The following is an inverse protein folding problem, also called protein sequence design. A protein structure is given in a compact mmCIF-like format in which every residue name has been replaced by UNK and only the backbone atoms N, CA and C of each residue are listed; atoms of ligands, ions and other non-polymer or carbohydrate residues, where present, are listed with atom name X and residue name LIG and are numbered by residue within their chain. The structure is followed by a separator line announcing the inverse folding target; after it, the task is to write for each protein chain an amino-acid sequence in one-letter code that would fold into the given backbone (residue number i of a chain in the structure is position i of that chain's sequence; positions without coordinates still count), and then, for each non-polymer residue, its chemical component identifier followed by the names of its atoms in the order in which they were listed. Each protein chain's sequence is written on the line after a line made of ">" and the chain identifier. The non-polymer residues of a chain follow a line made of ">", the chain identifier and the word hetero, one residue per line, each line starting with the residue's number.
data_IF_102426513046
#
_entry.id   IF_102426513046
#
_cell.length_a   1.000
_cell.length_b   1.000
_cell.length_c   1.000
_cell.angle_alpha   90.00
_cell.angle_beta   90.00
_cell.angle_gamma   90.00
#
_symmetry.space_group_name_H-M   'P 1'
#
loop_
_entity.id
_entity.type
_entity.pdbx_description
1 polymer ?
#
# COMPACT_ATOMS: atom_id res chain seq x y z
N UNK A 1 4.33 47.88 0.31
CA UNK A 1 4.11 46.47 -0.17
C UNK A 1 3.56 45.75 0.73
N UNK A 2 1.88 45.62 0.29
CA UNK A 2 0.81 44.80 0.90
C UNK A 2 0.93 43.41 0.95
N UNK A 3 1.84 42.27 1.54
CA UNK A 3 1.77 41.06 1.45
C UNK A 3 0.12 40.56 1.38
N UNK A 4 -0.10 40.08 0.25
CA UNK A 4 -1.41 39.54 -0.18
C UNK A 4 -1.05 37.94 0.90
N UNK A 5 -2.23 37.99 1.74
CA UNK A 5 -2.46 36.89 2.57
C UNK A 5 -2.82 35.32 1.83
N UNK A 6 -2.59 34.10 2.26
CA UNK A 6 -3.42 33.28 1.21
C UNK A 6 -4.30 33.37 1.00
N UNK A 7 -5.10 32.81 -0.16
CA UNK A 7 -6.24 33.14 -0.64
C UNK A 7 -7.35 31.82 0.01
N UNK A 8 -8.32 31.60 -0.19
CA UNK A 8 -9.16 30.75 0.61
C UNK A 8 -9.26 29.44 0.54
N UNK A 9 -8.89 29.30 -0.97
CA UNK A 9 -8.42 28.17 -1.54
C UNK A 9 -7.39 27.38 -0.85
N UNK A 10 -6.48 28.16 -0.82
CA UNK A 10 -4.81 27.62 -0.62
C UNK A 10 -4.61 27.51 1.11
N UNK A 11 -5.85 28.36 2.23
CA UNK A 11 -6.13 28.08 3.24
C UNK A 11 -7.04 26.46 3.89
N UNK A 12 -7.79 26.55 2.56
CA UNK A 12 -8.36 25.03 2.76
C UNK A 12 -7.81 23.96 2.39
N UNK A 13 -6.71 23.90 1.52
CA UNK A 13 -5.68 22.90 1.14
C UNK A 13 -5.05 22.53 2.19
N UNK A 14 -4.47 23.94 2.98
CA UNK A 14 -3.51 23.76 3.98
C UNK A 14 -4.19 22.71 5.33
N UNK A 15 -5.81 23.43 5.30
CA UNK A 15 -6.17 22.86 6.15
C UNK A 15 -6.80 21.16 6.15
N UNK A 16 -7.03 21.26 4.78
CA UNK A 16 -7.14 19.25 4.60
C UNK A 16 -5.88 18.55 4.56
N UNK A 17 -4.68 19.08 4.30
CA UNK A 17 -3.49 18.06 4.12
C UNK A 17 -3.30 18.04 5.62
N UNK A 18 -2.84 19.38 6.60
CA UNK A 18 -2.78 19.41 8.61
C UNK A 18 -3.65 18.48 8.48
N UNK A 19 -4.96 18.43 8.73
CA UNK A 19 -6.18 17.27 9.47
C UNK A 19 -5.66 16.20 8.86
N UNK A 20 -5.60 15.94 7.63
CA UNK A 20 -5.00 14.35 7.55
C UNK A 20 -3.70 13.55 7.88
N UNK A 21 -2.37 15.21 7.51
CA UNK A 21 -1.58 14.72 8.41
C UNK A 21 -1.22 14.14 9.63
N UNK A 22 -2.27 14.77 10.48
CA UNK A 22 -2.22 14.71 12.18
C UNK A 22 -2.60 13.45 12.51
N UNK A 23 -3.68 12.86 11.96
CA UNK A 23 -4.75 12.16 12.16
C UNK A 23 -3.86 10.37 11.58
N UNK A 24 -2.83 10.08 10.35
CA UNK A 24 -2.30 9.19 10.21
C UNK A 24 -0.73 9.43 9.94
N UNK A 25 -0.25 8.85 11.19
CA UNK A 25 1.37 8.24 11.14
C UNK A 25 2.32 8.25 9.90
N UNK A 26 1.12 7.04 8.83
CA UNK A 26 1.79 6.79 7.91
C UNK A 26 1.75 7.57 6.37
N UNK A 27 0.77 8.24 6.91
CA UNK A 27 1.02 9.11 5.56
C UNK A 27 1.83 9.81 4.54
N UNK A 28 2.95 9.92 5.35
CA UNK A 28 4.39 10.19 5.14
C UNK A 28 4.97 9.63 3.96
N UNK A 29 4.71 8.20 3.71
CA UNK A 29 4.78 6.76 3.28
C UNK A 29 3.92 6.78 1.67
N UNK A 30 2.58 7.40 2.03
CA UNK A 30 1.56 7.43 1.04
C UNK A 30 1.80 8.94 -0.11
N UNK A 31 2.21 9.87 0.60
CA UNK A 31 2.03 11.29 -0.22
C UNK A 31 3.18 11.81 -1.22
N UNK A 32 3.71 10.26 -1.89
CA UNK A 32 4.40 10.59 -3.08
C UNK A 32 3.10 10.75 -4.41
N UNK A 33 2.50 10.14 -4.27
CA UNK A 33 1.49 9.83 -5.17
C UNK A 33 0.44 11.33 -4.94
N UNK A 34 0.31 12.14 -4.16
CA UNK A 34 -0.06 13.53 -4.62
C UNK A 34 0.94 14.71 -4.87
N UNK A 35 2.42 13.95 -5.57
CA UNK A 35 2.97 15.31 -6.36
C UNK A 35 3.33 16.06 -4.92
N UNK A 36 5.02 16.03 -4.63
CA UNK A 36 5.83 17.30 -4.46
C UNK A 36 6.18 17.77 -5.71
N UNK A 37 5.41 18.94 -5.82
CA UNK A 37 5.68 19.56 -7.18
C UNK A 37 7.41 19.68 -6.90
N UNK A 38 8.37 19.99 -8.06
CA UNK A 38 9.79 19.68 -7.78
C UNK A 38 9.73 21.46 -8.17
N UNK A 39 9.93 22.32 -6.96
CA UNK A 39 9.92 23.46 -7.04
C UNK A 39 11.54 23.74 -7.50
N UNK A 40 12.00 24.85 -8.51
CA UNK A 40 13.08 24.44 -8.87
C UNK A 40 13.85 25.61 -7.99
N UNK A 41 12.98 26.21 -6.81
CA UNK A 41 13.62 26.83 -6.21
C UNK A 41 14.19 26.26 -4.74
N UNK A 42 15.71 25.13 -4.69
CA UNK A 42 16.04 24.66 -3.93
C UNK A 42 15.98 25.68 -3.08
N UNK A 43 15.14 25.32 -1.78
CA UNK A 43 15.95 25.42 -0.39
C UNK A 43 16.18 24.06 0.10
N UNK A 44 17.13 24.00 0.62
CA UNK A 44 18.25 22.50 1.24
C UNK A 44 17.16 22.68 2.48
N UNK A 45 16.17 21.84 2.15
CA UNK A 45 15.37 21.30 3.03
C UNK A 45 15.97 20.28 3.50
N UNK A 46 16.35 20.28 5.07
CA UNK A 46 17.41 19.26 5.38
C UNK A 46 16.11 18.01 5.15
N UNK A 47 16.64 16.54 5.12
CA UNK A 47 15.80 15.54 4.86
C UNK A 47 14.81 15.39 6.30
N UNK A 48 13.70 15.71 5.73
CA UNK A 48 12.56 15.63 6.55
C UNK A 48 12.39 14.30 7.07
N UNK A 49 13.32 14.20 8.56
CA UNK A 49 13.37 12.63 9.05
C UNK A 49 12.05 12.31 9.93
N UNK A 50 11.45 11.48 8.36
CA UNK A 50 10.28 10.81 9.07
C UNK A 50 10.21 9.96 10.64
N UNK A 51 9.65 10.32 11.76
CA UNK A 51 9.62 9.95 13.16
C UNK A 51 9.42 8.67 12.76
N UNK A 52 10.11 7.36 12.93
CA UNK A 52 9.64 6.16 12.72
C UNK A 52 8.82 5.96 14.18
N UNK A 53 7.91 6.99 14.21
CA UNK A 53 7.11 6.58 15.79
C UNK A 53 6.29 5.37 15.72
N UNK A 54 6.60 4.26 16.72
CA UNK A 54 5.37 2.71 16.06
C UNK A 54 4.54 3.27 15.67
N UNK A 55 3.57 2.71 14.23
CA UNK A 55 2.50 2.73 13.97
C UNK A 55 1.56 2.32 15.07
N UNK A 56 0.58 2.77 15.64
CA UNK A 56 -0.68 2.16 16.10
C UNK A 56 -1.85 2.34 15.65
N UNK A 57 -2.51 0.79 15.47
CA UNK A 57 -3.72 0.44 14.30
C UNK A 57 -4.60 1.34 15.13
N UNK A 58 -5.42 1.35 13.67
CA UNK A 58 -6.66 2.47 14.15
C UNK A 58 -8.18 1.40 14.04
N UNK A 59 -7.98 0.05 13.15
CA UNK A 59 -9.20 -0.53 13.57
C UNK A 59 -8.27 -2.03 14.08
N UNK A 60 -7.84 -2.40 13.57
CA UNK A 60 -7.20 -3.64 14.21
C UNK A 60 -6.48 -3.69 15.38
N UNK A 61 -6.41 -4.68 16.23
CA UNK A 61 -6.15 -5.24 17.81
C UNK A 61 -4.71 -5.17 17.00
N UNK A 62 -3.53 -5.03 18.29
CA UNK A 62 -2.23 -5.38 17.84
C UNK A 62 -2.30 -6.76 17.42
N UNK A 63 -2.41 -7.85 17.84
CA UNK A 63 -2.59 -9.26 17.17
C UNK A 63 -2.64 -9.47 16.09
N UNK A 64 -4.11 -8.76 15.92
CA UNK A 64 -4.54 -8.70 13.94
C UNK A 64 -3.67 -7.87 13.06
N UNK A 65 -3.31 -6.96 13.75
CA UNK A 65 -2.34 -6.07 12.71
C UNK A 65 -0.96 -6.48 12.82
N UNK A 66 -0.60 -7.45 13.57
CA UNK A 66 0.50 -8.48 13.41
C UNK A 66 0.47 -9.82 12.40
N UNK A 67 -0.99 -10.15 11.91
CA UNK A 67 -0.94 -11.24 11.18
C UNK A 67 -1.46 -10.43 9.73
N UNK A 68 -2.04 -9.12 10.00
CA UNK A 68 -1.82 -8.71 8.50
C UNK A 68 -0.33 -7.80 8.28
N UNK A 69 0.24 -7.43 8.59
CA UNK A 69 2.00 -7.36 8.25
C UNK A 69 2.38 -8.57 7.92
N UNK A 70 2.63 -9.29 8.81
CA UNK A 70 2.75 -11.18 8.09
C UNK A 70 2.33 -11.40 6.82
N UNK A 71 1.07 -11.65 6.87
CA UNK A 71 0.46 -12.00 5.25
C UNK A 71 0.44 -10.69 4.10
N UNK A 72 0.79 -9.61 4.55
CA UNK A 72 1.02 -8.75 3.52
C UNK A 72 2.71 -9.30 2.78
N UNK A 73 3.25 -8.95 3.58
CA UNK A 73 4.66 -9.31 3.70
C UNK A 73 4.76 -11.02 2.63
N UNK A 74 3.94 -12.15 3.13
CA UNK A 74 4.47 -13.07 2.17
C UNK A 74 3.35 -13.06 1.06
N UNK A 75 2.65 -11.84 1.07
CA UNK A 75 2.63 -11.95 -0.59
C UNK A 75 3.41 -10.77 -1.19
N UNK A 76 3.97 -10.14 -1.09
CA UNK A 76 4.63 -8.87 -1.67
C UNK A 76 5.94 -8.95 -0.84
N UNK A 77 6.92 -10.34 -1.05
CA UNK A 77 8.04 -10.16 0.02
C UNK A 77 9.21 -9.30 -0.33
N UNK A 78 10.13 -9.00 0.13
CA UNK A 78 11.23 -8.35 0.36
C UNK A 78 12.08 -9.36 -1.01
N UNK A 79 13.01 -8.75 -1.84
CA UNK A 79 13.44 -9.59 -2.64
C UNK A 79 14.96 -8.81 -3.24
N UNK A 80 15.51 -9.67 -4.21
CA UNK A 80 16.65 -8.97 -4.74
C UNK A 80 15.87 -8.90 -6.80
N UNK A 81 16.02 -8.14 -6.82
CA UNK A 81 16.36 -8.14 -8.67
C UNK A 81 17.17 -9.06 -8.84
N UNK A 82 17.14 -9.39 -10.27
CA UNK A 82 18.22 -10.32 -11.06
C UNK A 82 20.01 -9.72 -11.38
N UNK A 83 19.67 -8.35 -10.63
CA UNK A 83 20.72 -7.54 -10.49
C UNK A 83 21.55 -7.43 -9.70
N UNK A 84 20.92 -8.27 -8.08
CA UNK A 84 21.35 -7.91 -6.88
C UNK A 84 21.25 -6.50 -6.09
N UNK A 85 19.93 -6.09 -6.81
CA UNK A 85 19.44 -4.80 -5.94
C UNK A 85 17.90 -5.19 -5.48
N UNK A 86 18.16 -4.99 -3.83
CA UNK A 86 17.56 -4.99 -3.13
C UNK A 86 16.15 -4.61 -3.78
N UNK A 87 14.59 -5.27 -3.74
CA UNK A 87 13.45 -5.09 -3.93
C UNK A 87 12.42 -4.88 -2.51
N UNK A 88 11.75 -3.75 -2.14
CA UNK A 88 11.23 -3.50 -1.27
C UNK A 88 9.78 -4.75 -0.78
N UNK A 89 10.00 -5.37 0.39
CA UNK A 89 8.45 -5.95 0.43
C UNK A 89 7.02 -5.07 0.99
N UNK A 90 6.34 -5.79 1.52
CA UNK A 90 4.96 -4.90 1.49
C UNK A 90 5.62 -3.94 2.92
N UNK A 91 6.20 -5.13 3.88
CA UNK A 91 6.56 -4.37 5.38
C UNK A 91 7.10 -2.74 4.86
N UNK A 92 8.27 -3.20 4.38
CA UNK A 92 8.88 -1.74 4.03
C UNK A 92 8.32 -0.59 3.56
N UNK A 93 7.77 -1.05 2.54
CA UNK A 93 6.19 -0.14 2.06
C UNK A 93 5.49 0.18 2.91
N UNK A 94 5.29 -0.53 4.01
CA UNK A 94 3.82 0.17 5.11
C UNK A 94 2.73 -0.35 4.55
N UNK A 95 2.41 -1.16 4.03
CA UNK A 95 1.33 -1.92 3.67
C UNK A 95 0.21 -2.24 4.74
N UNK A 96 0.96 -2.64 5.80
CA UNK A 96 -0.17 -2.92 7.40
C UNK A 96 -0.52 -2.01 7.63
N UNK A 97 -0.43 -0.56 7.38
CA UNK A 97 -0.64 0.49 7.80
C UNK A 97 -1.50 1.12 6.86
N UNK A 98 -1.81 1.07 5.41
CA UNK A 98 -2.39 1.10 4.37
C UNK A 98 -3.62 0.62 4.94
N UNK A 99 -3.85 -0.78 4.65
CA UNK A 99 -4.70 -1.43 5.46
C UNK A 99 -5.42 -1.26 6.38
N UNK A 100 -4.85 -1.05 7.64
CA UNK A 100 -5.28 -0.84 8.87
C UNK A 100 -6.55 0.83 8.55
N UNK A 101 -5.40 1.89 8.02
CA UNK A 101 -6.34 2.83 7.60
C UNK A 101 -7.56 2.75 6.42
N UNK A 102 -7.19 2.22 5.01
CA UNK A 102 -8.31 1.99 4.41
C UNK A 102 -10.03 1.29 5.01
N UNK A 103 -9.64 -0.20 6.09
CA UNK A 103 -10.67 -0.59 6.76
C UNK A 103 -11.16 -0.03 7.77
N UNK A 104 -10.22 1.27 8.40
CA UNK A 104 -10.34 2.19 8.82
C UNK A 104 -11.78 3.08 8.89
N UNK A 105 -11.48 3.69 7.84
CA UNK A 105 -12.17 4.20 6.81
C UNK A 105 -13.52 3.90 6.01
N UNK A 106 -13.58 2.71 5.69
CA UNK A 106 -14.58 2.43 4.94
C UNK A 106 -15.08 1.10 6.07
N UNK A 107 -16.55 1.46 6.70
CA UNK A 107 -17.32 0.62 7.40
C UNK A 107 -17.88 -0.82 6.51
N UNK A 108 -17.94 -0.62 5.20
CA UNK A 108 -18.28 -1.46 4.56
C UNK A 108 -17.70 -3.10 4.15
N UNK A 109 -16.19 -2.93 4.24
CA UNK A 109 -15.37 -3.85 4.85
C UNK A 109 -14.74 -4.49 5.91
N UNK A 110 -14.89 -3.47 6.85
CA UNK A 110 -14.49 -3.74 8.21
C UNK A 110 -15.22 -5.45 8.11
N UNK A 111 -16.32 -5.64 8.48
CA UNK A 111 -16.85 -6.86 8.79
C UNK A 111 -15.95 -8.29 8.08
N UNK A 112 -15.84 -8.09 6.27
CA UNK A 112 -14.92 -9.39 5.34
C UNK A 112 -13.64 -9.15 6.53
N UNK A 113 -12.92 -8.39 6.71
CA UNK A 113 -11.62 -7.92 7.04
C UNK A 113 -11.73 -9.07 8.30
N UNK A 114 -12.48 -9.25 9.51
CA UNK A 114 -12.47 -9.79 10.94
C UNK A 114 -12.86 -11.04 10.55
N UNK A 115 -13.81 -11.34 9.89
CA UNK A 115 -14.37 -12.93 9.43
C UNK A 115 -13.20 -13.10 8.34
N UNK A 116 -12.64 -12.43 7.84
CA UNK A 116 -11.52 -13.06 7.28
C UNK A 116 -9.91 -13.77 8.09
N UNK A 117 -10.11 -12.62 9.21
CA UNK A 117 -8.75 -13.22 9.68
C UNK A 117 -9.17 -13.83 10.89
N UNK A 118 -10.54 -13.96 11.46
CA UNK A 118 -10.79 -14.93 12.40
C UNK A 118 -10.56 -16.30 11.32
N UNK A 119 -11.30 -16.19 10.45
CA UNK A 119 -11.65 -17.05 9.44
C UNK A 119 -9.78 -18.23 9.02
N UNK A 120 -8.95 -17.23 9.01
CA UNK A 120 -7.23 -17.63 8.97
C UNK A 120 -6.72 -18.04 9.76
N UNK A 121 -6.90 -17.72 11.16
CA UNK A 121 -6.52 -18.26 12.32
C UNK A 121 -7.36 -19.49 12.96
N UNK A 122 -8.43 -19.52 12.65
CA UNK A 122 -9.16 -21.26 12.96
C UNK A 122 -8.63 -21.90 12.14
N UNK A 123 -7.90 -21.72 10.75
CA UNK A 123 -7.74 -22.78 9.74
C UNK A 123 -6.36 -23.12 9.82
N UNK A 124 -5.12 -21.70 10.61
CA UNK A 124 -4.12 -21.98 11.49
C UNK A 124 -3.58 -22.88 12.63
N UNK A 125 -5.19 -22.79 13.52
CA UNK A 125 -5.32 -23.68 14.62
C UNK A 125 -4.21 -23.16 15.55
N UNK A 126 -3.83 -23.86 17.07
CA UNK A 126 -3.86 -22.63 18.11
C UNK A 126 -2.30 -21.59 17.95
N UNK A 127 -2.40 -20.89 18.15
CA UNK A 127 -1.68 -19.33 18.08
C UNK A 127 -1.91 -18.45 16.79
N UNK A 128 -2.87 -19.07 16.29
CA UNK A 128 -3.25 -18.14 14.99
C UNK A 128 -2.12 -18.58 13.71
N UNK A 129 -2.74 -17.10 12.49
CA UNK A 129 -1.58 -17.42 11.61
C UNK A 129 -0.25 -16.94 11.53
N UNK A 130 -0.38 -15.89 12.47
CA UNK A 130 1.39 -15.53 13.12
C UNK A 130 2.18 -16.26 13.48
N UNK A 131 1.56 -17.41 14.08
CA UNK A 131 2.26 -18.05 14.88
C UNK A 131 2.92 -19.46 14.46
N UNK A 132 1.78 -19.66 13.26
CA UNK A 132 2.89 -20.45 12.18
C UNK A 132 4.10 -20.57 11.70
N UNK A 133 4.78 -21.59 11.37
CA UNK A 133 5.96 -21.68 10.81
C UNK A 133 5.95 -21.66 9.66
N UNK A 134 6.52 -20.27 8.45
CA UNK A 134 6.49 -20.19 7.25
C UNK A 134 6.39 -20.80 6.03
N UNK A 135 6.86 -22.37 6.57
CA UNK A 135 6.19 -23.14 5.28
C UNK A 135 5.14 -23.47 5.31
N UNK A 136 4.35 -23.66 6.74
CA UNK A 136 2.87 -23.49 7.48
C UNK A 136 2.05 -22.49 6.30
N UNK A 137 2.39 -21.21 6.65
CA UNK A 137 1.81 -20.11 6.45
C UNK A 137 1.93 -20.02 4.70
N UNK A 138 2.93 -20.72 4.24
CA UNK A 138 3.01 -20.47 2.55
C UNK A 138 1.76 -21.88 1.81
N UNK A 139 2.02 -22.79 2.84
CA UNK A 139 0.98 -23.90 2.38
C UNK A 139 -0.39 -23.49 2.15
N UNK A 140 -0.76 -22.91 3.10
CA UNK A 140 -1.94 -22.73 3.35
C UNK A 140 -2.37 -21.59 2.35
N UNK A 141 -1.56 -20.53 2.15
CA UNK A 141 -1.60 -19.32 1.60
C UNK A 141 -2.19 -20.04 -0.59
N UNK A 142 -0.70 -20.65 -0.64
CA UNK A 142 -1.18 -22.04 -1.83
C UNK A 142 -2.57 -22.13 -2.02
N UNK A 143 -2.94 -23.19 -0.94
CA UNK A 143 -4.70 -23.25 -0.84
C UNK A 143 -5.33 -22.52 -1.15
N UNK A 144 -5.35 -21.15 -0.67
CA UNK A 144 -6.49 -19.93 -1.00
C UNK A 144 -6.21 -19.19 -2.36
N UNK A 145 -4.84 -19.11 -2.46
CA UNK A 145 -4.18 -18.38 -3.79
C UNK A 145 -4.60 -19.44 -5.22
N UNK A 146 -4.18 -20.32 -5.35
CA UNK A 146 -4.29 -21.57 -6.55
C UNK A 146 -5.35 -21.97 -6.48
N UNK A 147 -6.48 -21.89 -7.65
CA UNK A 147 -7.32 -22.71 -8.13
C UNK A 147 -7.55 -24.34 -8.11
N UNK A 148 -6.23 -24.92 -8.47
CA UNK A 148 -5.92 -25.97 -8.44
C UNK A 148 -5.47 -26.35 -6.79
N UNK A 149 -5.41 -25.94 -5.87
CA UNK A 149 -5.36 -26.23 -4.96
C UNK A 149 -6.76 -26.31 -3.92
N UNK A 150 -7.39 -25.51 -4.18
CA UNK A 150 -8.72 -25.31 -3.31
C UNK A 150 -8.93 -26.25 -2.83
N UNK A 151 -9.26 -26.17 -1.65
CA UNK A 151 -10.20 -27.24 -0.95
C UNK A 151 -11.95 -26.91 -0.32
N UNK A 152 -12.45 -27.84 -0.58
CA UNK A 152 -13.97 -27.91 0.04
C UNK A 152 -14.21 -27.34 1.23
N UNK A 153 -14.86 -26.55 1.43
CA UNK A 153 -15.15 -25.89 2.70
C UNK A 153 -14.23 -24.48 3.03
N UNK A 154 -13.07 -24.49 1.84
CA UNK A 154 -12.44 -23.01 2.58
C UNK A 154 -12.68 -22.00 1.51
N UNK A 155 -13.66 -21.68 0.83
CA UNK A 155 -14.64 -20.70 0.14
C UNK A 155 -14.18 -19.42 0.50
N UNK A 156 -14.64 -19.24 1.90
CA UNK A 156 -14.53 -17.85 3.02
C UNK A 156 -12.95 -17.45 2.86
N UNK A 157 -12.52 -18.54 3.18
CA UNK A 157 -10.96 -18.10 3.23
C UNK A 157 -10.15 -17.82 1.83
N UNK A 158 -11.06 -17.92 0.62
CA UNK A 158 -10.72 -17.60 -0.80
C UNK A 158 -10.62 -16.04 -0.88
N UNK A 159 -12.45 -15.99 -0.78
CA UNK A 159 -12.66 -14.94 -0.24
C UNK A 159 -11.75 -13.73 0.05
N UNK A 160 -11.38 -14.22 1.28
CA UNK A 160 -10.88 -13.32 2.06
C UNK A 160 -9.11 -12.74 1.62
N UNK A 161 -8.63 -13.87 1.12
CA UNK A 161 -7.14 -13.87 0.19
C UNK A 161 -7.14 -13.13 -0.88
N UNK A 162 -8.59 -13.38 -1.21
CA UNK A 162 -8.25 -12.06 -3.00
C UNK A 162 -8.56 -10.70 -2.81
N UNK A 163 -9.53 -10.73 -1.62
CA UNK A 163 -10.20 -9.23 -1.22
C UNK A 163 -8.36 -8.72 -0.58
N UNK A 164 -7.56 -9.59 0.29
CA UNK A 164 -6.82 -9.04 1.01
C UNK A 164 -5.53 -8.65 0.14
N UNK A 165 -5.53 -9.46 -1.16
CA UNK A 165 -4.04 -9.38 -1.73
C UNK A 165 -4.47 -8.04 -2.69
N UNK A 166 -5.65 -8.31 -2.91
CA UNK A 166 -6.24 -6.47 -3.53
C UNK A 166 -5.28 -5.59 -2.91
N UNK A 167 -6.01 -5.23 -1.55
CA UNK A 167 -5.54 -4.51 -0.60
C UNK A 167 -3.94 -4.31 -0.53
N UNK A 168 -3.21 -5.72 -0.62
CA UNK A 168 -1.82 -5.29 -0.48
C UNK A 168 -1.39 -4.85 -1.90
N UNK A 169 -1.64 -5.25 -2.99
CA UNK A 169 -1.02 -4.70 -4.30
C UNK A 169 -1.16 -3.35 -4.62
N UNK A 170 -2.53 -2.80 -3.79
CA UNK A 170 -2.77 -1.61 -4.15
C UNK A 170 -2.15 -0.41 -3.19
N UNK A 171 -1.75 -1.08 -1.84
CA UNK A 171 -0.64 -0.26 -1.09
C UNK A 171 0.25 -0.30 -1.69
N UNK A 172 0.89 -1.26 -1.96
CA UNK A 172 2.34 -1.43 -2.32
C UNK A 172 2.24 -0.44 -3.59
N UNK A 173 1.81 -0.46 -4.33
CA UNK A 173 2.03 0.11 -5.85
C UNK A 173 1.69 1.88 -5.66
N UNK A 174 0.83 1.96 -4.29
CA UNK A 174 0.60 3.36 -4.45
C UNK A 174 1.29 3.94 -3.26
N UNK A 175 2.53 3.19 -2.64
CA UNK A 175 3.53 3.40 -1.77
C UNK A 175 4.64 4.44 -2.64
N UNK A 176 5.51 4.84 -2.17
CA UNK A 176 6.68 6.18 -2.60
C UNK A 176 7.61 4.63 -3.20
N UNK A 177 7.70 3.55 -1.74
CA UNK A 177 8.92 2.30 -2.81
C UNK A 177 8.24 1.79 -3.83
N UNK A 178 7.13 1.49 -3.90
CA UNK A 178 6.32 0.51 -4.87
C UNK A 178 6.36 1.34 -5.88
N UNK A 179 6.44 2.47 -5.78
CA UNK A 179 6.46 3.53 -7.33
C UNK A 179 7.86 3.92 -7.87
N UNK A 180 8.82 3.68 -6.86
CA UNK A 180 10.14 3.97 -7.00
C UNK A 180 10.64 2.25 -7.88
N UNK A 181 10.02 1.60 -7.39
CA UNK A 181 10.27 -0.13 -7.65
C UNK A 181 10.23 -0.10 -9.52
N UNK A 182 8.73 0.68 -9.68
CA UNK A 182 8.49 0.99 -11.22
C UNK A 182 8.96 1.89 -11.63
N UNK A 183 10.06 2.08 -11.08
CA UNK A 183 10.93 3.45 -12.08
C UNK A 183 9.53 4.56 -12.49
N UNK A 184 8.94 4.96 -11.95
CA UNK A 184 8.12 5.65 -11.91
C UNK A 184 8.48 7.05 -11.87
N UNK A 185 8.34 7.85 -12.93
CA UNK A 185 8.85 9.31 -12.89
C UNK A 185 8.00 10.40 -12.29
N UNK A 186 7.04 10.25 -11.28
CA UNK A 186 6.62 10.81 -10.64
C UNK A 186 5.26 11.13 -11.77
N UNK A 187 4.11 12.55 -11.71
CA UNK A 187 3.45 13.20 -12.19
C UNK A 187 4.29 14.26 -12.77
N UNK A 188 4.51 13.87 -14.33
CA UNK A 188 4.87 15.04 -14.93
C UNK A 188 4.10 15.71 -15.48
N UNK A 189 3.76 17.02 -15.94
CA UNK A 189 2.84 18.02 -16.50
C UNK A 189 3.38 17.95 -17.34
N UNK A 190 2.65 17.48 -18.74
CA UNK A 190 3.14 18.08 -20.08
C UNK A 190 2.12 19.19 -20.75
N UNK A 191 2.81 20.37 -21.33
CA UNK A 191 1.94 21.55 -21.90
C UNK A 191 1.79 20.74 -23.15
N UNK A 192 2.22 19.81 -23.94
CA UNK A 192 1.56 18.94 -24.88
C UNK A 192 1.82 17.48 -24.66
N UNK A 193 1.11 16.39 -24.92
CA UNK A 193 1.56 14.76 -25.34
C UNK A 193 2.87 15.16 -26.12
N UNK A 194 3.45 14.31 -25.44
CA UNK A 194 4.96 14.07 -26.10
C UNK A 194 4.98 12.66 -27.43
N UNK A 195 3.59 12.58 -27.78
CA UNK A 195 3.53 11.37 -28.71
C UNK A 195 3.79 10.08 -28.08
N UNK A 196 3.64 9.34 -28.85
CA UNK A 196 4.52 7.79 -28.49
C UNK A 196 5.46 7.47 -29.24
N UNK A 197 6.54 6.89 -28.78
CA UNK A 197 7.72 7.03 -29.72
C UNK A 197 7.62 5.74 -30.98
N UNK A 198 6.39 5.48 -31.54
CA UNK A 198 6.81 5.10 -32.12
C UNK A 198 5.21 5.31 -32.90
N UNK A 199 4.94 6.37 -33.11
CA UNK A 199 3.71 6.43 -32.95
C UNK A 199 3.48 6.29 -34.79
N UNK A 200 4.78 5.96 -35.95
CA UNK A 200 4.69 5.76 -37.45
C UNK A 200 4.64 3.99 -37.72
N UNK A 201 4.38 3.31 -36.02
CA UNK A 201 3.86 2.32 -36.22
C UNK A 201 2.72 1.92 -36.70
N UNK A 202 2.27 1.05 -37.85
CA UNK A 202 1.14 0.85 -38.94
C UNK A 202 0.41 -0.08 -37.76
N UNK A 203 0.71 -0.58 -36.33
CA UNK A 203 -0.42 -1.57 -36.16
C UNK A 203 -1.14 -0.65 -34.54
N UNK A 204 -0.49 0.66 -34.53
CA UNK A 204 -1.49 1.80 -34.14
C UNK A 204 -2.15 2.33 -34.61
N UNK A 205 -2.56 2.27 -36.07
CA UNK A 205 -3.77 2.54 -36.92
C UNK A 205 -5.00 2.27 -36.66
N UNK A 206 -5.19 1.08 -36.03
CA UNK A 206 -6.34 0.26 -36.56
C UNK A 206 -7.47 -0.14 -34.76
N UNK A 207 -7.39 1.17 -34.30
CA UNK A 207 -8.54 1.25 -33.07
C UNK A 207 -9.45 2.75 -33.50
#
# INVERSE_FOLDING_TARGET
>A
MAGQGPSRRELLQALTLAGFASTFSGFSRWSYALGEEANPHHHQDAPVQLSHAAYAPQFFSQPEYRAVEALAELILPATEDGSHRPQPGAKEAGVAEFIDFMVYSDPSIQAQFRDGLAWLDEASGPGGFAALPAPQQNALLERLAYKAKHRAGEKAGQEFFALFRKYTVMGFYTSRLGLESLDYPGLKFYASSPGCAHAGNPEHIGI
#
